data_IF_115284557418
#
_entry.id   IF_115284557418
#
_cell.length_a   1.000
_cell.length_b   1.000
_cell.length_c   1.000
_cell.angle_alpha   90.00
_cell.angle_beta   90.00
_cell.angle_gamma   90.00
#
_symmetry.space_group_name_H-M   'P 1'
#
loop_
_entity.id
_entity.type
_entity.pdbx_description
1 polymer ?
#
# COMPACT_ATOMS: atom_id res chain seq x y z
N UNK A 1 41.63 -9.89 24.29
CA UNK A 1 40.98 -8.46 23.44
C UNK A 1 39.84 -8.43 22.52
N UNK A 2 38.89 -7.58 22.56
CA UNK A 2 37.99 -7.02 21.80
C UNK A 2 36.21 -7.89 21.60
N UNK A 3 36.08 -7.86 23.41
CA UNK A 3 34.29 -7.79 23.41
C UNK A 3 33.90 -6.53 23.82
N UNK A 4 34.92 -5.14 24.16
CA UNK A 4 34.66 -3.85 24.45
C UNK A 4 34.16 -3.06 22.99
N UNK A 5 34.54 -3.82 21.88
CA UNK A 5 34.61 -2.79 20.46
C UNK A 5 32.88 -3.33 19.68
N UNK A 6 32.18 -4.39 20.45
CA UNK A 6 31.10 -4.86 19.60
C UNK A 6 29.90 -3.95 19.50
N UNK A 7 30.21 -3.03 20.61
CA UNK A 7 28.80 -1.95 20.05
C UNK A 7 29.11 -1.25 19.06
N UNK A 8 30.22 -0.89 18.52
CA UNK A 8 30.43 -0.21 17.03
C UNK A 8 29.66 -0.93 16.30
N UNK A 9 29.51 -2.33 16.14
CA UNK A 9 28.45 -2.65 15.30
C UNK A 9 26.67 -2.71 15.33
N UNK A 10 26.41 -2.04 16.71
CA UNK A 10 24.71 -1.97 17.15
C UNK A 10 24.46 -0.79 15.72
N UNK A 11 25.07 -0.33 15.03
CA UNK A 11 24.48 0.98 14.08
C UNK A 11 23.79 -0.33 12.70
N UNK A 12 24.73 -0.89 12.55
CA UNK A 12 25.18 -1.86 11.32
C UNK A 12 23.35 -2.82 11.67
N UNK A 13 23.34 -3.30 13.13
CA UNK A 13 22.35 -4.22 12.83
C UNK A 13 21.19 -3.65 13.27
N UNK A 14 21.57 -2.36 13.58
CA UNK A 14 19.82 -1.12 13.78
C UNK A 14 19.16 -1.69 12.53
N UNK A 15 20.31 -0.98 11.25
CA UNK A 15 20.22 -0.29 10.01
C UNK A 15 19.53 -2.31 9.25
N UNK A 16 19.96 -3.25 9.31
CA UNK A 16 19.85 -4.19 9.16
C UNK A 16 18.08 -4.62 9.36
N UNK A 17 18.31 -4.45 11.25
CA UNK A 17 16.77 -4.76 11.38
C UNK A 17 15.73 -3.88 10.85
N UNK A 18 15.68 -2.51 10.32
CA UNK A 18 14.96 -1.63 9.89
C UNK A 18 14.46 -2.19 8.92
N UNK A 19 15.90 -2.47 7.52
CA UNK A 19 15.36 -2.72 6.54
C UNK A 19 14.30 -4.09 6.57
N UNK A 20 15.23 -5.17 7.09
CA UNK A 20 13.97 -6.47 7.24
C UNK A 20 12.92 -6.28 7.55
N UNK A 21 12.35 -5.17 8.87
CA UNK A 21 11.07 -4.73 9.38
C UNK A 21 10.11 -4.38 8.21
N UNK A 22 10.55 -3.66 7.52
CA UNK A 22 9.69 -2.82 6.25
C UNK A 22 9.74 -3.65 5.32
N UNK A 23 10.71 -4.57 4.53
CA UNK A 23 10.62 -5.92 4.17
C UNK A 23 9.33 -6.70 4.13
N UNK A 24 9.89 -7.41 5.67
CA UNK A 24 8.35 -7.77 6.14
C UNK A 24 7.01 -7.55 6.48
N UNK A 25 6.84 -6.18 6.51
CA UNK A 25 5.67 -5.68 6.49
C UNK A 25 5.21 -5.25 5.15
N UNK A 26 6.02 -4.63 4.35
CA UNK A 26 5.34 -4.70 3.23
C UNK A 26 4.98 -5.84 2.29
N UNK A 27 5.61 -6.97 2.81
CA UNK A 27 5.17 -8.28 2.38
C UNK A 27 4.00 -8.94 3.02
N UNK A 28 3.62 -8.29 3.94
CA UNK A 28 2.34 -8.79 4.81
C UNK A 28 1.41 -8.32 3.85
N UNK A 29 1.80 -6.72 4.02
CA UNK A 29 0.59 -6.14 2.97
C UNK A 29 0.37 -6.47 1.98
N UNK A 30 1.35 -6.82 0.82
CA UNK A 30 1.17 -7.14 -0.43
C UNK A 30 0.21 -8.54 -0.40
N UNK A 31 0.92 -9.75 0.20
CA UNK A 31 -0.09 -10.49 0.14
C UNK A 31 -1.15 -10.62 0.73
N UNK A 32 -1.58 -9.53 1.61
CA UNK A 32 -3.13 -9.27 2.34
C UNK A 32 -3.95 -8.49 0.80
N UNK A 33 -3.39 -8.03 0.45
CA UNK A 33 -4.00 -7.18 -0.83
C UNK A 33 -4.39 -8.37 -1.76
N UNK A 34 -2.84 -9.07 -1.80
CA UNK A 34 -3.61 -10.28 -3.18
C UNK A 34 -4.73 -11.15 -2.94
N UNK A 35 -4.58 -11.67 -1.71
CA UNK A 35 -5.60 -12.78 -1.30
C UNK A 35 -7.20 -12.17 -1.35
N UNK A 36 -7.10 -10.61 -0.63
CA UNK A 36 -8.23 -10.29 -0.27
C UNK A 36 -9.32 -10.09 -1.33
N UNK A 37 -10.50 -10.25 -1.28
CA UNK A 37 -11.47 -10.00 -2.02
C UNK A 37 -12.09 -8.28 -2.12
N UNK A 38 -11.82 -7.51 -2.62
CA UNK A 38 -12.48 -6.24 -2.43
C UNK A 38 -13.20 -5.44 -3.03
N UNK A 39 -14.55 -5.43 -2.20
CA UNK A 39 -15.37 -4.63 -2.61
C UNK A 39 -15.94 -3.30 -2.03
N UNK A 40 -14.84 -1.99 -1.67
CA UNK A 40 -15.07 -0.88 -0.73
C UNK A 40 -14.76 0.35 -1.41
N UNK A 41 -14.50 1.64 -0.24
CA UNK A 41 -13.85 2.73 -0.71
C UNK A 41 -12.84 3.36 -0.04
N UNK A 42 -12.51 4.36 -1.37
CA UNK A 42 -10.77 4.51 -0.50
C UNK A 42 -11.62 5.72 0.74
N UNK A 43 -11.39 5.17 2.32
CA UNK A 43 -11.52 5.97 2.86
C UNK A 43 -11.01 7.10 3.40
N UNK A 44 -9.25 6.50 2.96
CA UNK A 44 -8.40 7.84 3.59
C UNK A 44 -6.83 7.78 2.48
N UNK A 45 -6.24 8.75 1.82
CA UNK A 45 -5.24 8.66 1.86
C UNK A 45 -3.84 9.45 2.69
N UNK A 46 -2.88 8.55 2.61
CA UNK A 46 -1.84 8.87 3.85
C UNK A 46 -0.55 8.82 2.79
N UNK A 47 -0.18 9.75 3.57
CA UNK A 47 1.42 10.03 3.23
C UNK A 47 2.46 8.94 3.62
N UNK A 48 3.11 8.44 2.99
CA UNK A 48 4.47 7.43 3.27
C UNK A 48 5.57 7.65 3.11
N UNK A 49 6.73 6.97 3.91
CA UNK A 49 8.14 7.27 4.19
C UNK A 49 8.54 7.51 2.60
N UNK A 50 8.10 7.49 1.51
CA UNK A 50 8.46 7.65 0.28
C UNK A 50 8.67 9.13 -0.38
N UNK A 51 8.37 10.00 0.74
CA UNK A 51 8.55 11.46 0.58
C UNK A 51 7.70 11.75 -0.58
N UNK A 52 6.65 11.14 -1.01
CA UNK A 52 5.25 11.84 -1.52
C UNK A 52 5.72 11.39 -3.26
N UNK A 53 6.38 10.26 -3.60
CA UNK A 53 6.38 9.56 -4.39
C UNK A 53 5.41 8.23 -4.67
N UNK A 54 5.30 7.85 -3.61
CA UNK A 54 4.02 7.07 -3.21
C UNK A 54 2.96 7.36 -2.48
N UNK A 55 1.70 7.36 -2.60
CA UNK A 55 0.82 6.95 -0.98
C UNK A 55 0.37 5.86 -1.15
N UNK A 56 -0.35 5.81 0.62
CA UNK A 56 -1.24 4.68 0.96
C UNK A 56 -2.62 4.89 1.02
N UNK A 57 -3.20 4.62 -0.03
CA UNK A 57 -4.81 4.23 -0.01
C UNK A 57 -4.84 3.16 0.64
N UNK A 58 -6.27 3.87 2.41
CA UNK A 58 -6.78 2.62 2.76
C UNK A 58 -7.99 2.69 2.58
N UNK A 59 -8.59 1.76 2.30
CA UNK A 59 -10.18 1.15 2.27
C UNK A 59 -10.81 1.31 3.51
N UNK A 60 -12.23 1.22 3.52
CA UNK A 60 -12.96 1.10 4.22
C UNK A 60 -12.56 -0.29 5.34
N UNK A 61 -12.40 -1.07 4.68
CA UNK A 61 -11.97 -2.73 5.13
C UNK A 61 -10.38 -2.68 5.54
N UNK A 62 -10.04 -1.03 5.59
CA UNK A 62 -8.69 -1.15 6.03
C UNK A 62 -7.64 -1.77 5.48
N UNK A 63 -7.77 -2.18 4.14
CA UNK A 63 -7.00 -3.16 3.53
C UNK A 63 -5.78 -1.75 2.72
N UNK A 64 -4.45 -1.83 3.12
CA UNK A 64 -3.86 -0.76 2.31
C UNK A 64 -3.27 -0.85 0.60
N UNK A 65 -3.74 -0.14 -0.14
CA UNK A 65 -3.08 0.06 -1.74
C UNK A 65 -1.74 0.94 -1.73
N UNK A 66 -0.84 0.70 -1.84
CA UNK A 66 0.54 1.79 -2.48
C UNK A 66 0.00 1.94 -3.96
N UNK A 67 -0.17 3.30 -4.23
CA UNK A 67 0.01 3.43 -5.68
C UNK A 67 1.48 4.81 -5.95
N UNK A 68 2.01 4.63 -7.00
CA UNK A 68 2.65 5.98 -7.09
C UNK A 68 1.99 7.06 -7.27
N UNK A 69 2.73 8.27 -7.11
CA UNK A 69 2.01 9.69 -6.97
C UNK A 69 1.72 9.58 -8.63
N UNK A 70 2.00 8.98 -9.53
CA UNK A 70 1.10 9.24 -10.88
C UNK A 70 0.05 8.69 -11.37
N UNK A 71 -0.39 7.54 -9.82
CA UNK A 71 -1.56 7.05 -9.94
C UNK A 71 -2.49 8.20 -8.74
N UNK A 72 -3.77 8.32 -9.71
CA UNK A 72 -4.66 9.76 -9.00
C UNK A 72 -6.14 8.72 -8.50
N UNK A 73 -5.66 8.10 -7.31
CA UNK A 73 -6.70 7.57 -6.77
C UNK A 73 -7.15 8.59 -5.40
N UNK A 74 -8.63 8.85 -5.43
CA UNK A 74 -9.28 10.10 -4.29
C UNK A 74 -10.27 9.26 -3.46
N UNK A 75 -10.18 9.58 -2.72
CA UNK A 75 -11.24 9.84 -1.68
C UNK A 75 -12.59 9.80 -1.86
N UNK A 76 -13.11 8.74 -1.63
CA UNK A 76 -14.85 8.21 -2.18
C UNK A 76 -14.49 7.34 -3.46
N UNK A 77 -13.66 7.03 -4.13
CA UNK A 77 -13.42 6.09 -5.34
C UNK A 77 -13.57 4.58 -4.42
N UNK A 78 -14.63 4.09 -5.41
CA UNK A 78 -14.66 2.57 -4.86
C UNK A 78 -13.78 1.98 -5.81
N UNK A 79 -13.27 0.81 -5.04
CA UNK A 79 -12.61 -0.37 -5.71
C UNK A 79 -13.37 -1.74 -6.00
N UNK A 80 -13.29 -1.86 -6.95
CA UNK A 80 -13.80 -4.00 -6.63
C UNK A 80 -12.52 -4.91 -6.96
N UNK A 81 -12.57 -5.40 -6.46
CA UNK A 81 -11.19 -6.62 -6.75
C UNK A 81 -11.85 -8.05 -6.45
N UNK A 82 -10.94 -9.01 -7.16
CA UNK A 82 -11.30 -10.38 -7.05
C UNK A 82 -10.04 -10.65 -6.00
N UNK A 83 -10.31 -11.72 -5.38
CA UNK A 83 -9.17 -12.46 -4.43
C UNK A 83 -8.50 -13.09 -5.45
N UNK A 84 -7.02 -13.56 -5.00
CA UNK A 84 -5.86 -13.84 -5.53
C UNK A 84 -5.60 -13.22 -6.73
N UNK A 85 -5.65 -11.75 -7.26
CA UNK A 85 -5.30 -10.95 -8.21
C UNK A 85 -4.54 -9.87 -7.78
N UNK A 86 -3.50 -9.48 -8.35
CA UNK A 86 -3.43 -7.73 -8.36
C UNK A 86 -3.44 -6.90 -9.01
N UNK A 87 -5.22 -7.85 -10.18
CA UNK A 87 -6.24 -6.53 -10.62
C UNK A 87 -7.23 -6.08 -10.12
N UNK A 88 -7.36 -4.58 -9.98
CA UNK A 88 -8.50 -4.09 -9.66
C UNK A 88 -8.77 -3.07 -10.20
N UNK A 89 -10.34 -2.71 -10.09
CA UNK A 89 -11.07 -1.93 -11.32
C UNK A 89 -11.37 -0.33 -10.14
N UNK A 90 -11.19 0.81 -10.46
CA UNK A 90 -11.67 1.95 -9.48
C UNK A 90 -13.15 2.19 -10.17
N UNK A 91 -13.77 2.87 -9.47
CA UNK A 91 -15.22 3.37 -9.77
C UNK A 91 -15.24 4.89 -9.23
N UNK A 92 -15.28 5.63 -10.00
CA UNK A 92 -15.82 7.29 -9.68
C UNK A 92 -17.07 7.72 -9.50
N UNK A 93 -17.23 8.40 -8.39
CA UNK A 93 -18.67 9.04 -8.62
C UNK A 93 -18.74 10.42 -9.81
N UNK A 94 -19.71 10.59 -10.55
CA UNK A 94 -20.06 11.72 -11.09
C UNK A 94 -20.97 12.43 -11.11
N UNK A 95 -21.29 13.73 -11.59
CA UNK A 95 -21.74 14.77 -10.83
C UNK A 95 -23.01 14.41 -10.30
N UNK A 96 -23.76 13.75 -10.91
CA UNK A 96 -24.65 13.18 -10.53
C UNK A 96 -24.89 11.89 -9.67
N UNK A 97 -23.57 11.87 -8.60
CA UNK A 97 -23.40 11.02 -7.29
C UNK A 97 -23.38 9.34 -8.15
N UNK A 98 -23.68 8.91 -9.29
CA UNK A 98 -23.49 7.12 -9.90
C UNK A 98 -21.58 7.17 -10.34
N UNK A 99 -21.55 5.83 -9.86
CA UNK A 99 -20.17 5.28 -9.88
C UNK A 99 -19.93 4.86 -11.33
N UNK A 100 -19.46 5.21 -11.91
CA UNK A 100 -18.79 4.90 -13.31
C UNK A 100 -17.56 4.81 -13.13
N UNK A 101 -16.78 3.86 -14.21
CA UNK A 101 -16.00 3.09 -14.36
C UNK A 101 -14.67 3.84 -14.63
N UNK A 102 -13.89 4.34 -13.87
CA UNK A 102 -12.44 5.16 -14.17
C UNK A 102 -11.21 4.22 -14.86
N UNK A 103 -10.69 3.24 -14.17
CA UNK A 103 -9.70 3.07 -14.18
C UNK A 103 -9.37 1.31 -14.00
N UNK A 104 -8.51 0.70 -14.21
CA UNK A 104 -8.08 -0.81 -14.18
C UNK A 104 -6.44 -0.50 -13.70
N UNK A 105 -6.24 -1.33 -12.52
CA UNK A 105 -4.79 -0.90 -12.28
C UNK A 105 -4.31 -2.53 -11.87
N UNK A 106 -2.92 -2.88 -12.01
CA UNK A 106 -2.43 -4.33 -11.63
C UNK A 106 -1.05 -3.63 -10.64
N UNK A 107 -1.53 -4.01 -9.88
CA UNK A 107 0.01 -4.10 -8.64
C UNK A 107 0.71 -5.26 -9.12
N UNK A 108 2.05 -5.50 -9.56
CA UNK A 108 3.16 -6.33 -9.56
C UNK A 108 3.27 -6.68 -8.21
N UNK A 109 3.42 -8.34 -7.76
CA UNK A 109 3.12 -8.56 -6.78
C UNK A 109 4.92 -8.98 -6.14
#
# INVERSE_FOLDING_TARGET
MKLKNIWKLFPIFLIIGIIIFFERKGNIERKEFYKSDINSYIFKKKNNWSGGRSYNYVTAKNIIITLMNSDTLKVGDSISKESNTGNFNIYRKNQLGKYNFYKNYNIEL
#
